data_IF_279133877974
#
_entry.id   IF_279133877974
#
_cell.length_a   1.000
_cell.length_b   1.000
_cell.length_c   1.000
_cell.angle_alpha   90.00
_cell.angle_beta   90.00
_cell.angle_gamma   90.00
#
_symmetry.space_group_name_H-M   'P 1'
#
loop_
_entity.id
_entity.type
_entity.pdbx_description
1 polymer ?
#
# COMPACT_ATOMS: atom_id res chain seq x y z
N UNK A 1 6.86 -5.64 -17.13
CA UNK A 1 8.13 -6.65 -17.86
C UNK A 1 8.88 -6.73 -15.76
N UNK A 2 8.70 -7.86 -15.08
CA UNK A 2 7.78 -9.06 -15.29
C UNK A 2 7.63 -9.41 -14.10
N UNK A 3 6.20 -9.94 -13.30
CA UNK A 3 5.49 -10.60 -12.13
C UNK A 3 6.15 -12.11 -12.86
N UNK A 4 7.14 -12.38 -12.05
CA UNK A 4 8.14 -13.63 -13.12
C UNK A 4 7.07 -14.98 -12.99
N UNK A 5 6.80 -15.01 -13.82
CA UNK A 5 6.42 -16.43 -13.98
C UNK A 5 7.37 -17.67 -14.01
N UNK A 6 8.12 -17.78 -13.05
CA UNK A 6 8.94 -18.93 -12.98
C UNK A 6 8.27 -20.10 -12.58
N UNK A 7 6.72 -20.11 -12.81
CA UNK A 7 6.37 -21.58 -12.54
C UNK A 7 6.82 -22.67 -13.71
N UNK A 8 7.32 -22.29 -14.57
CA UNK A 8 7.46 -23.28 -15.59
C UNK A 8 8.97 -24.44 -15.12
N UNK A 9 10.17 -23.61 -14.64
CA UNK A 9 11.29 -24.42 -14.45
C UNK A 9 11.22 -25.55 -13.25
N UNK A 10 10.13 -24.70 -12.38
CA UNK A 10 10.26 -26.21 -11.25
C UNK A 10 9.49 -27.00 -11.03
N UNK A 11 8.34 -27.13 -12.24
CA UNK A 11 7.80 -28.26 -12.04
C UNK A 11 8.22 -29.46 -13.17
N UNK A 12 9.30 -29.35 -13.92
CA UNK A 12 10.10 -30.29 -14.52
C UNK A 12 11.60 -30.41 -13.63
N UNK A 13 12.19 -29.48 -12.90
CA UNK A 13 12.84 -30.51 -11.68
C UNK A 13 12.33 -31.20 -10.32
N UNK A 14 10.74 -31.08 -10.17
CA UNK A 14 10.32 -31.42 -8.88
C UNK A 14 10.27 -32.65 -9.49
N UNK A 15 9.36 -32.89 -10.48
CA UNK A 15 9.05 -34.20 -11.01
C UNK A 15 10.76 -35.37 -10.84
N UNK A 16 11.61 -34.88 -11.75
CA UNK A 16 13.54 -34.82 -11.72
C UNK A 16 13.57 -35.76 -10.38
N UNK A 17 13.27 -35.02 -9.47
CA UNK A 17 13.62 -35.05 -7.95
C UNK A 17 12.64 -36.23 -7.21
N UNK A 18 11.34 -36.09 -7.83
CA UNK A 18 10.77 -37.14 -7.28
C UNK A 18 10.70 -38.39 -7.19
N UNK A 19 11.56 -39.24 -8.35
CA UNK A 19 11.96 -39.96 -8.67
C UNK A 19 13.18 -41.02 -8.29
N UNK A 20 14.06 -40.04 -7.91
CA UNK A 20 15.56 -40.28 -7.25
C UNK A 20 15.22 -40.33 -5.64
N UNK A 21 14.47 -39.26 -5.25
CA UNK A 21 13.93 -39.73 -3.61
C UNK A 21 13.45 -40.71 -3.02
N UNK A 22 12.16 -41.52 -3.85
CA UNK A 22 11.16 -42.34 -3.07
C UNK A 22 11.80 -43.37 -2.97
N UNK A 23 13.18 -44.12 -2.58
CA UNK A 23 14.14 -45.09 -2.60
C UNK A 23 14.52 -44.73 -1.32
N UNK A 24 15.17 -43.77 -0.88
CA UNK A 24 15.96 -43.10 0.67
C UNK A 24 15.10 -42.46 1.46
N UNK A 25 13.77 -41.80 1.09
CA UNK A 25 13.42 -40.65 1.94
C UNK A 25 12.95 -40.69 3.17
N UNK A 26 12.43 -41.81 3.49
CA UNK A 26 11.46 -41.92 4.90
C UNK A 26 12.05 -41.84 5.96
N UNK A 27 13.42 -40.83 6.04
CA UNK A 27 13.91 -40.66 7.25
C UNK A 27 14.39 -38.81 7.24
N UNK A 28 13.23 -38.00 7.25
CA UNK A 28 13.09 -36.81 6.85
C UNK A 28 13.68 -36.29 8.28
N UNK A 29 14.46 -35.56 9.21
CA UNK A 29 14.67 -35.03 10.33
C UNK A 29 14.13 -34.04 9.99
N UNK A 30 13.85 -33.02 11.62
CA UNK A 30 13.37 -31.92 11.55
C UNK A 30 14.27 -30.90 11.16
N UNK A 31 15.59 -31.16 11.37
CA UNK A 31 17.01 -30.43 10.84
C UNK A 31 17.07 -30.45 9.18
N UNK A 32 16.62 -31.83 8.50
CA UNK A 32 16.77 -31.19 7.26
C UNK A 32 15.71 -30.41 6.85
N UNK A 33 14.55 -30.48 7.13
CA UNK A 33 13.53 -29.86 6.97
C UNK A 33 13.83 -28.57 7.22
N UNK A 34 14.21 -27.81 8.35
CA UNK A 34 14.49 -26.63 8.87
C UNK A 34 16.12 -25.95 7.56
N UNK A 35 17.03 -27.12 7.06
CA UNK A 35 17.78 -26.47 6.51
C UNK A 35 16.78 -26.16 4.95
N UNK A 36 16.29 -27.01 4.33
CA UNK A 36 15.89 -26.85 3.33
C UNK A 36 14.99 -25.25 3.78
N UNK A 37 14.41 -25.34 4.63
CA UNK A 37 13.25 -23.81 4.93
C UNK A 37 14.34 -22.90 5.10
N UNK A 38 15.56 -22.75 5.47
CA UNK A 38 16.28 -21.79 5.76
C UNK A 38 17.20 -21.20 4.25
N UNK A 39 17.39 -22.41 3.64
CA UNK A 39 18.08 -22.51 2.20
C UNK A 39 17.34 -21.84 1.56
N UNK A 40 15.69 -22.02 1.19
CA UNK A 40 14.90 -21.55 0.40
C UNK A 40 14.74 -19.76 0.81
N UNK A 41 14.37 -19.91 2.34
CA UNK A 41 14.09 -18.23 2.61
C UNK A 41 15.60 -17.38 2.53
N UNK A 42 17.30 -17.81 2.00
CA UNK A 42 17.50 -17.60 1.60
C UNK A 42 17.98 -16.52 0.14
N UNK A 43 17.30 -18.05 -0.50
CA UNK A 43 17.15 -17.56 -2.46
C UNK A 43 16.04 -16.98 -2.14
N UNK A 44 14.66 -16.46 -2.12
CA UNK A 44 13.65 -16.12 -1.62
C UNK A 44 13.69 -14.69 -1.34
N UNK A 45 14.72 -14.53 -0.70
CA UNK A 45 15.57 -13.10 0.23
C UNK A 45 15.78 -12.40 -1.02
N UNK A 46 15.42 -11.17 -0.91
CA UNK A 46 15.70 -9.73 -1.99
C UNK A 46 17.07 -8.79 -1.41
N UNK A 47 17.11 -8.79 -0.14
CA UNK A 47 17.94 -7.83 0.92
C UNK A 47 18.72 -8.57 1.96
N UNK A 48 19.76 -7.71 2.35
CA UNK A 48 20.44 -8.37 3.17
C UNK A 48 19.96 -8.78 4.26
N UNK A 49 20.09 -9.71 5.73
CA UNK A 49 19.35 -10.00 6.70
C UNK A 49 19.43 -9.08 7.77
N UNK A 50 20.48 -8.03 7.51
CA UNK A 50 20.92 -7.00 8.29
C UNK A 50 19.81 -5.80 7.96
N UNK A 51 19.69 -5.90 6.32
CA UNK A 51 18.73 -4.72 5.84
C UNK A 51 17.36 -5.40 6.09
N UNK A 52 16.54 -6.58 6.27
CA UNK A 52 15.49 -6.87 6.26
C UNK A 52 14.98 -6.66 7.46
N UNK A 53 16.01 -6.96 8.61
CA UNK A 53 15.37 -6.20 9.86
C UNK A 53 15.56 -4.60 10.17
N UNK A 54 15.91 -4.29 9.17
CA UNK A 54 16.04 -2.34 9.67
C UNK A 54 14.72 -2.16 8.94
N UNK A 55 14.88 -2.70 7.62
CA UNK A 55 13.07 -2.27 6.69
C UNK A 55 12.03 -2.99 7.36
N UNK A 56 12.25 -3.93 8.37
CA UNK A 56 11.20 -3.95 9.23
C UNK A 56 10.99 -2.74 10.33
N UNK A 57 11.99 -2.58 11.08
CA UNK A 57 11.76 -1.66 12.24
C UNK A 57 11.09 -0.63 11.48
N UNK A 58 11.60 -0.09 10.40
CA UNK A 58 11.49 1.14 9.96
C UNK A 58 10.03 1.42 9.37
N UNK A 59 9.66 0.65 8.81
CA UNK A 59 8.26 -0.08 8.26
C UNK A 59 6.90 0.19 9.51
N UNK A 60 7.67 -0.74 10.79
CA UNK A 60 6.36 -0.82 12.09
C UNK A 60 6.91 0.23 12.55
N UNK A 61 7.72 1.44 12.80
CA UNK A 61 7.63 2.99 13.17
C UNK A 61 6.98 3.63 12.14
N UNK A 62 6.66 3.81 10.73
CA UNK A 62 5.97 4.45 9.74
C UNK A 62 4.79 4.18 9.62
N UNK A 63 3.80 2.81 10.08
CA UNK A 63 2.88 2.07 10.27
C UNK A 63 2.05 3.45 11.80
N UNK A 64 3.05 3.02 12.77
CA UNK A 64 2.71 3.66 13.92
C UNK A 64 2.30 4.46 14.01
N UNK A 65 3.41 5.49 13.53
CA UNK A 65 3.52 7.19 13.74
C UNK A 65 2.28 7.54 12.84
N UNK A 66 1.87 7.13 11.61
CA UNK A 66 1.36 7.25 10.66
C UNK A 66 -0.83 6.61 10.73
N UNK A 67 -0.71 6.15 11.63
CA UNK A 67 -1.79 5.65 12.43
C UNK A 67 -1.95 6.41 13.57
N UNK A 68 -1.18 6.95 14.25
CA UNK A 68 -1.05 7.85 15.37
C UNK A 68 -1.25 8.83 15.27
N UNK A 69 -1.00 9.48 14.01
CA UNK A 69 -0.98 11.06 13.58
C UNK A 69 -2.53 10.84 13.16
N UNK A 70 -2.47 10.07 11.90
CA UNK A 70 -4.17 10.06 11.47
C UNK A 70 -5.20 10.16 12.44
N UNK A 71 -5.15 9.13 13.45
CA UNK A 71 -6.04 8.95 14.64
C UNK A 71 -6.15 10.23 15.70
N UNK A 72 -4.98 10.65 15.56
CA UNK A 72 -5.25 12.02 16.73
C UNK A 72 -5.79 13.46 15.89
N UNK A 73 -5.45 13.22 14.34
CA UNK A 73 -6.10 14.48 14.24
C UNK A 73 -7.23 14.18 13.03
N UNK A 74 -7.90 12.70 13.11
CA UNK A 74 -9.57 12.65 13.10
C UNK A 74 -10.39 12.73 14.59
N UNK A 75 -9.39 12.49 15.52
CA UNK A 75 -10.10 12.55 16.91
C UNK A 75 -10.38 14.09 17.04
N UNK A 76 -9.33 15.29 17.04
CA UNK A 76 -8.95 16.43 16.89
C UNK A 76 -10.42 16.92 16.39
N UNK A 77 -10.62 16.53 14.95
CA UNK A 77 -11.86 17.19 14.01
C UNK A 77 -13.09 16.37 14.55
N UNK A 78 -13.01 15.21 14.95
CA UNK A 78 -14.56 15.00 15.23
C UNK A 78 -14.85 16.14 17.10
N UNK A 79 -14.06 16.09 17.75
CA UNK A 79 -13.77 16.71 19.27
C UNK A 79 -14.77 18.38 18.85
N UNK A 80 -14.65 18.51 18.24
CA UNK A 80 -14.33 20.24 17.81
C UNK A 80 -15.61 20.39 17.45
N UNK A 81 -16.80 20.83 17.72
CA UNK A 81 -18.20 20.95 17.06
C UNK A 81 -18.20 22.28 15.81
N UNK A 82 -17.12 22.90 16.01
CA UNK A 82 -17.03 24.51 15.49
C UNK A 82 -16.21 23.91 14.02
N UNK A 83 -15.69 22.67 14.02
CA UNK A 83 -14.78 22.29 12.90
C UNK A 83 -16.07 20.94 12.21
N UNK A 84 -17.02 21.11 12.37
CA UNK A 84 -18.19 20.57 11.39
C UNK A 84 -18.60 21.30 10.10
N UNK A 85 -17.90 21.76 9.30
CA UNK A 85 -17.74 22.48 8.66
C UNK A 85 -17.52 21.60 7.44
N UNK A 86 -17.57 22.47 6.13
CA UNK A 86 -17.45 21.67 4.57
C UNK A 86 -16.35 21.19 4.57
N UNK A 87 -14.86 22.18 4.89
CA UNK A 87 -13.70 22.05 4.32
C UNK A 87 -13.17 20.92 5.09
N UNK A 88 -13.82 20.94 6.67
CA UNK A 88 -13.24 19.37 7.31
C UNK A 88 -13.29 18.10 6.77
N UNK A 89 -14.30 18.15 6.23
CA UNK A 89 -14.21 16.89 4.93
C UNK A 89 -13.34 16.61 4.68
N UNK A 90 -12.61 17.68 3.69
CA UNK A 90 -11.15 17.17 3.12
C UNK A 90 -9.99 16.60 3.95
N UNK A 91 -10.27 16.87 5.24
CA UNK A 91 -9.48 16.58 6.40
C UNK A 91 -9.45 15.25 6.64
N UNK A 92 -10.95 14.97 7.32
CA UNK A 92 -11.12 13.73 6.60
C UNK A 92 -10.87 12.78 5.90
N UNK A 93 -11.35 12.83 4.43
CA UNK A 93 -10.67 12.65 3.37
C UNK A 93 -9.24 11.79 3.06
N UNK A 94 -8.73 12.99 3.94
CA UNK A 94 -6.64 12.96 4.21
C UNK A 94 -6.69 11.76 5.13
N UNK A 95 -6.89 11.87 6.05
CA UNK A 95 -7.27 10.67 6.89
C UNK A 95 -7.61 9.63 6.87
N UNK A 96 -8.82 8.95 6.13
CA UNK A 96 -9.26 8.11 5.40
C UNK A 96 -8.06 7.34 4.28
N UNK A 97 -7.99 8.56 3.46
CA UNK A 97 -6.60 7.63 1.91
C UNK A 97 -5.39 7.51 2.75
N UNK A 98 -4.80 8.02 4.07
CA UNK A 98 -3.70 7.61 4.93
C UNK A 98 -3.55 6.76 5.34
N UNK A 99 -4.92 6.36 6.25
CA UNK A 99 -5.15 5.28 7.35
C UNK A 99 -4.85 3.82 6.52
N UNK A 100 -5.98 4.09 5.52
CA UNK A 100 -5.79 2.80 4.05
C UNK A 100 -4.54 2.53 3.92
N UNK A 101 -3.99 3.74 3.40
CA UNK A 101 -2.45 3.03 2.97
C UNK A 101 -1.62 2.93 3.99
N UNK A 102 -1.65 3.32 5.17
CA UNK A 102 -0.53 2.97 6.17
C UNK A 102 -0.78 1.41 7.04
N UNK A 103 -2.54 0.91 6.48
CA UNK A 103 -2.64 -0.60 6.77
C UNK A 103 -2.53 -1.02 5.72
N UNK A 104 -3.09 -0.91 4.60
CA UNK A 104 -2.73 -1.99 3.37
C UNK A 104 -1.80 -1.98 2.54
N UNK A 105 -1.26 -0.38 2.40
CA UNK A 105 -0.01 -0.64 1.20
C UNK A 105 0.92 -0.89 2.30
N UNK A 106 1.37 -0.24 3.10
CA UNK A 106 2.59 -0.85 3.67
C UNK A 106 2.75 -1.72 4.25
N UNK A 107 2.51 -2.96 4.40
CA UNK A 107 2.47 -3.98 4.73
C UNK A 107 2.45 -4.75 3.99
N UNK A 108 2.34 -4.64 2.33
CA UNK A 108 2.28 -5.56 1.20
C UNK A 108 3.11 -4.73 0.58
N UNK A 109 3.81 -3.80 0.57
CA UNK A 109 4.96 -3.28 0.11
C UNK A 109 6.56 -3.78 0.70
N UNK A 110 5.96 -3.50 2.04
CA UNK A 110 7.29 -4.44 2.72
C UNK A 110 7.58 -6.03 2.16
N UNK A 111 6.84 -6.88 2.24
CA UNK A 111 6.43 -8.20 1.62
C UNK A 111 7.39 -8.13 0.11
N UNK A 112 6.81 -6.95 -0.52
CA UNK A 112 7.01 -6.96 -1.79
C UNK A 112 9.00 -6.77 -2.19
N UNK A 113 9.31 -6.19 -1.10
CA UNK A 113 10.51 -5.61 -1.02
C UNK A 113 11.60 -6.59 -0.59
N UNK A 114 10.83 -7.37 1.01
CA UNK A 114 11.84 -8.51 1.32
C UNK A 114 11.87 -9.30 0.13
N UNK A 115 10.90 -10.15 -0.34
CA UNK A 115 10.81 -11.21 -1.21
C UNK A 115 11.00 -11.01 -2.84
N UNK A 116 12.13 -11.77 -3.46
CA UNK A 116 12.01 -11.62 -4.58
C UNK A 116 11.35 -12.39 -5.21
N UNK A 117 9.82 -12.73 -5.17
CA UNK A 117 8.83 -13.57 -6.06
C UNK A 117 7.80 -12.85 -4.97
N UNK A 118 6.77 -12.62 -6.04
CA UNK A 118 5.38 -12.27 -5.55
C UNK A 118 4.80 -13.48 -5.16
N UNK A 119 3.81 -13.74 -3.68
CA UNK A 119 3.50 -15.04 -3.55
C UNK A 119 2.37 -14.56 -3.43
N UNK A 120 1.76 -13.44 -3.31
CA UNK A 120 0.44 -13.17 -2.78
C UNK A 120 -0.96 -13.40 -3.86
N UNK A 121 -0.58 -13.61 -4.98
CA UNK A 121 -1.44 -13.79 -6.37
C UNK A 121 -1.05 -12.30 -7.38
N UNK A 122 -1.57 -12.70 -8.49
CA UNK A 122 -1.58 -11.42 -9.44
C UNK A 122 -2.44 -10.52 -9.34
N UNK A 123 -3.75 -10.92 -8.70
CA UNK A 123 -4.49 -9.41 -8.11
C UNK A 123 -3.84 -8.64 -7.22
N UNK A 124 -2.90 -8.97 -6.43
CA UNK A 124 -2.25 -8.10 -5.22
C UNK A 124 -1.17 -7.46 -5.63
N UNK A 125 -0.56 -8.54 -6.79
CA UNK A 125 0.52 -7.84 -7.76
C UNK A 125 0.17 -6.20 -8.68
N UNK A 126 -1.18 -6.14 -8.61
CA UNK A 126 -1.53 -5.13 -9.39
C UNK A 126 -1.98 -4.12 -8.57
N UNK A 127 -3.08 -4.68 -7.54
CA UNK A 127 -3.88 -3.80 -7.10
C UNK A 127 -2.92 -2.70 -6.09
N UNK A 128 -2.27 -3.06 -5.35
CA UNK A 128 -1.10 -2.94 -4.33
C UNK A 128 -0.75 -1.24 -5.07
N UNK A 129 0.35 -1.31 -5.89
CA UNK A 129 0.80 -0.25 -6.72
C UNK A 129 -0.38 0.63 -7.22
N UNK A 130 -1.28 -0.01 -7.47
CA UNK A 130 -2.33 1.12 -8.38
C UNK A 130 -3.73 1.58 -6.95
N UNK A 131 -3.21 1.19 -5.62
CA UNK A 131 -3.96 1.47 -4.64
C UNK A 131 -2.93 2.79 -4.36
N UNK A 132 -1.59 1.97 -4.30
CA UNK A 132 -0.44 3.31 -3.52
C UNK A 132 -0.28 4.73 -4.63
N UNK A 133 -0.31 4.73 -5.97
CA UNK A 133 -0.78 5.59 -6.65
C UNK A 133 -1.90 6.33 -6.70
N UNK A 134 -3.36 5.61 -6.65
CA UNK A 134 -4.36 6.70 -6.43
C UNK A 134 -4.20 7.25 -4.66
N UNK A 135 -3.74 6.59 -3.97
CA UNK A 135 -3.68 7.81 -2.22
C UNK A 135 -3.31 8.81 -2.75
N UNK A 136 -1.91 8.19 -3.31
CA UNK A 136 -0.92 9.65 -3.31
C UNK A 136 -1.65 10.76 -4.56
N UNK A 137 -2.50 10.40 -5.68
CA UNK A 137 -2.49 11.27 -6.57
C UNK A 137 -4.17 11.96 -5.26
N UNK A 138 -4.70 11.23 -5.01
CA UNK A 138 -6.01 11.82 -3.72
C UNK A 138 -5.72 12.83 -2.83
N UNK A 139 -4.31 12.24 -1.78
CA UNK A 139 -3.82 13.49 -1.28
C UNK A 139 -3.19 14.44 -1.54
N UNK A 140 -2.81 15.12 -2.84
CA UNK A 140 -2.07 15.86 -3.60
C UNK A 140 -3.34 16.68 -4.28
N UNK A 141 -4.35 15.50 -4.48
CA UNK A 141 -5.54 16.33 -5.52
C UNK A 141 -6.27 17.14 -4.24
N UNK A 142 -6.48 16.24 -3.13
CA UNK A 142 -7.17 16.91 -2.20
C UNK A 142 -6.18 18.36 -1.40
N UNK A 143 -5.16 18.14 -1.53
CA UNK A 143 -4.47 19.61 -1.03
C UNK A 143 -4.83 20.73 -1.95
N UNK A 144 -4.47 20.37 -3.56
CA UNK A 144 -4.68 21.41 -3.91
C UNK A 144 -6.10 22.01 -4.26
N UNK A 145 -7.13 21.02 -4.01
CA UNK A 145 -8.43 21.91 -3.63
C UNK A 145 -8.84 22.73 -2.62
N UNK A 146 -7.89 21.81 -1.64
CA UNK A 146 -8.24 22.67 -0.11
C UNK A 146 -7.29 23.90 -0.65
N UNK A 147 -6.06 24.34 -1.16
CA UNK A 147 -5.56 25.71 -1.60
C UNK A 147 -6.23 26.30 -2.71
N UNK A 148 -6.83 25.74 -3.22
CA UNK A 148 -7.39 26.30 -4.28
C UNK A 148 -9.00 27.32 -3.70
N UNK A 149 -9.80 26.53 -2.90
CA UNK A 149 -10.74 26.97 -2.14
C UNK A 149 -10.01 28.28 -1.66
N UNK A 150 -9.33 28.22 -0.77
CA UNK A 150 -8.54 29.54 0.14
C UNK A 150 -8.13 30.67 -0.72
N UNK A 151 -7.47 30.19 -1.98
CA UNK A 151 -7.36 31.36 -2.97
C UNK A 151 -8.04 31.86 -3.51
N UNK A 152 -9.38 31.10 -3.73
CA UNK A 152 -10.78 32.25 -4.12
C UNK A 152 -11.68 32.97 -2.89
N UNK A 153 -11.52 31.79 -2.12
CA UNK A 153 -12.11 32.77 -0.75
C UNK A 153 -11.17 33.90 -0.15
N UNK A 154 -9.89 34.26 -0.38
CA UNK A 154 -8.65 35.23 0.01
C UNK A 154 -8.79 36.36 -0.97
N UNK A 155 -8.78 36.00 -2.49
CA UNK A 155 -8.04 36.50 -3.08
C UNK A 155 -9.46 37.26 -4.06
N UNK A 156 -10.07 36.34 -4.69
CA UNK A 156 -11.11 36.83 -5.26
C UNK A 156 -12.84 37.26 -4.72
N UNK A 157 -12.76 37.08 -2.84
CA UNK A 157 -13.69 37.74 -2.39
C UNK A 157 -14.62 36.82 -2.60
N UNK A 158 -14.74 35.39 -2.81
CA UNK A 158 -16.04 34.95 -3.15
C UNK A 158 -16.96 34.51 -2.15
N UNK A 159 -18.01 35.04 -2.11
CA UNK A 159 -19.27 35.33 -1.43
C UNK A 159 -19.87 34.09 -1.11
N UNK A 160 -19.29 33.63 0.33
CA UNK A 160 -20.20 32.53 0.75
C UNK A 160 -19.51 31.33 1.46
N UNK A 161 -19.79 30.66 2.37
CA UNK A 161 -19.33 29.26 2.97
C UNK A 161 -19.30 28.29 1.82
N UNK A 162 -18.08 27.93 1.94
CA UNK A 162 -18.14 26.25 1.06
C UNK A 162 -18.97 25.36 1.42
N UNK A 163 -20.13 24.80 0.45
CA UNK A 163 -21.41 23.99 0.80
C UNK A 163 -20.93 22.45 0.69
N UNK A 164 -21.26 22.00 1.42
CA UNK A 164 -21.03 20.27 1.54
C UNK A 164 -20.74 19.84 0.37
N UNK A 165 -21.95 20.17 -0.60
CA UNK A 165 -22.28 19.45 -1.64
C UNK A 165 -21.22 20.14 -2.47
N UNK A 166 -20.34 20.97 -2.76
CA UNK A 166 -19.30 21.28 -3.17
C UNK A 166 -17.92 20.20 -2.95
N UNK A 167 -18.03 20.69 -1.51
CA UNK A 167 -16.46 19.38 -1.28
C UNK A 167 -16.84 18.32 -1.67
N UNK A 168 -18.30 17.50 -1.19
CA UNK A 168 -18.28 15.82 -1.66
C UNK A 168 -18.46 16.02 -3.20
N UNK A 169 -18.75 17.06 -4.21
CA UNK A 169 -18.52 16.96 -5.54
C UNK A 169 -17.01 17.21 -5.62
N UNK A 170 -16.17 17.44 -5.34
CA UNK A 170 -14.55 17.96 -5.19
C UNK A 170 -14.09 16.78 -5.12
N UNK A 171 -14.56 16.17 -3.88
CA UNK A 171 -13.56 14.74 -2.71
C UNK A 171 -13.92 13.53 -4.85
N UNK A 172 -15.03 13.55 -4.97
CA UNK A 172 -15.52 12.59 -5.63
C UNK A 172 -14.77 12.48 -7.29
N UNK A 173 -14.24 14.28 -7.31
CA UNK A 173 -14.05 14.45 -9.11
C UNK A 173 -12.22 14.33 -8.79
N UNK A 174 -11.62 14.38 -7.61
CA UNK A 174 -10.79 13.86 -6.94
C UNK A 174 -10.34 12.59 -6.98
N UNK A 175 -11.50 11.63 -6.80
CA UNK A 175 -10.87 10.31 -6.53
C UNK A 175 -11.30 9.55 -8.21
N UNK A 176 -11.96 10.09 -8.85
CA UNK A 176 -12.36 9.85 -10.08
C UNK A 176 -10.96 10.12 -11.01
N UNK A 177 -10.52 11.36 -10.86
CA UNK A 177 -9.21 11.52 -11.64
C UNK A 177 -7.77 11.06 -11.06
N UNK A 178 -7.90 10.54 -9.69
CA UNK A 178 -6.77 9.88 -9.35
C UNK A 178 -6.83 8.49 -9.85
N UNK A 179 -7.71 7.80 -9.70
CA UNK A 179 -7.97 6.41 -10.52
C UNK A 179 -7.94 6.17 -12.02
N UNK A 180 -8.49 7.39 -13.01
CA UNK A 180 -7.90 7.37 -13.87
C UNK A 180 -6.72 7.84 -14.83
N UNK A 181 -5.98 8.89 -13.51
CA UNK A 181 -4.75 8.93 -13.68
C UNK A 181 -3.39 7.73 -13.61
N UNK A 182 -4.33 7.00 -12.47
CA UNK A 182 -3.44 5.48 -12.23
C UNK A 182 -3.67 4.21 -12.60
N UNK A 183 -4.45 4.22 -13.61
CA UNK A 183 -5.32 3.30 -14.46
C UNK A 183 -4.07 2.56 -15.15
N UNK A 184 -3.20 3.03 -16.24
CA UNK A 184 -1.75 2.45 -16.80
C UNK A 184 -0.99 1.57 -15.87
N UNK A 185 -1.12 2.14 -14.30
CA UNK A 185 -0.34 1.13 -13.61
C UNK A 185 -1.09 -0.07 -13.47
N UNK A 186 -2.42 -0.36 -13.32
CA UNK A 186 -3.25 -1.34 -13.33
C UNK A 186 -3.29 -2.31 -14.46
N UNK A 187 -2.63 -2.09 -15.25
CA UNK A 187 -2.40 -2.78 -17.07
C UNK A 187 -1.59 -3.09 -17.14
N UNK A 188 -0.23 -2.20 -16.96
CA UNK A 188 1.54 -2.62 -17.06
C UNK A 188 1.96 -2.95 -16.40
N UNK A 189 1.73 -3.07 -15.16
CA UNK A 189 2.23 -3.83 -13.98
C UNK A 189 1.71 -5.22 -14.10
#
# INVERSE_FOLDING_TARGET
MVCRFVGSSYRDKFELCLVMELNDSFNFSAVDAWLIIKQQREQNRNVSEVTECILIAIYCVLIFLGLLSNTVVSFVVARRPQMHTARNLYIVNLTVSDITLCVICMPFTLVHILHRQWTLGVALCKLVPFVQGTNIMVSVGTITVIALDRYFTIVRGQDGPTTRRRVIISIIAVWLLSMLTTMPVLFFQ
#
